data_IF_218026415861
#
_entry.id   IF_218026415861
#
_cell.length_a   1.000
_cell.length_b   1.000
_cell.length_c   1.000
_cell.angle_alpha   90.00
_cell.angle_beta   90.00
_cell.angle_gamma   90.00
#
_symmetry.space_group_name_H-M   'P 1'
#
loop_
_entity.id
_entity.type
_entity.pdbx_description
1 polymer ?
#
# COMPACT_ATOMS: atom_id res chain seq x y z
N UNK A 1 -14.51 7.39 -24.12
CA UNK A 1 -13.66 7.30 -22.91
C UNK A 1 -11.98 6.79 -23.04
N UNK A 2 -10.90 7.13 -22.52
CA UNK A 2 -9.63 6.28 -22.66
C UNK A 2 -9.63 5.42 -22.07
N UNK A 3 -9.35 3.96 -22.37
CA UNK A 3 -9.36 2.88 -21.91
C UNK A 3 -7.93 2.66 -20.67
N UNK A 4 -7.98 1.48 -19.97
CA UNK A 4 -6.60 1.03 -19.48
C UNK A 4 -5.44 1.11 -20.50
N UNK A 5 -6.09 0.42 -21.34
CA UNK A 5 -4.37 0.26 -22.11
C UNK A 5 -3.96 1.28 -22.72
N UNK A 6 -4.72 2.36 -23.15
CA UNK A 6 -4.11 3.63 -23.76
C UNK A 6 -3.48 4.22 -22.76
N UNK A 7 -3.14 4.47 -21.30
CA UNK A 7 -2.75 4.92 -20.78
C UNK A 7 -1.38 4.02 -20.55
N UNK A 8 -1.04 2.88 -20.88
CA UNK A 8 0.08 1.88 -20.25
C UNK A 8 1.26 1.55 -21.27
N UNK A 9 0.50 1.59 -22.65
CA UNK A 9 1.46 0.63 -23.68
C UNK A 9 2.69 1.75 -24.01
N UNK A 10 2.97 2.26 -23.67
CA UNK A 10 4.02 3.41 -24.42
C UNK A 10 5.70 2.28 -23.93
N UNK A 11 5.54 1.73 -23.14
CA UNK A 11 6.79 0.80 -22.83
C UNK A 11 6.69 -0.55 -22.80
N UNK A 12 5.90 -1.46 -23.97
CA UNK A 12 5.97 -2.00 -24.30
C UNK A 12 6.23 -2.69 -25.45
N UNK A 13 7.25 -3.62 -25.39
CA UNK A 13 7.91 -4.39 -26.96
C UNK A 13 6.61 -4.29 -27.96
N UNK A 14 7.42 -4.45 -28.99
CA UNK A 14 6.21 -5.26 -29.65
C UNK A 14 5.85 -6.73 -29.23
N UNK A 15 6.99 -7.47 -29.07
CA UNK A 15 6.60 -9.10 -28.77
C UNK A 15 6.09 -9.35 -27.47
N UNK A 16 5.94 -8.02 -26.83
CA UNK A 16 4.92 -8.18 -25.08
C UNK A 16 3.60 -7.97 -24.98
N UNK A 17 3.56 -7.43 -26.39
CA UNK A 17 1.99 -6.64 -26.76
C UNK A 17 0.42 -7.72 -26.64
N UNK A 18 0.49 -8.30 -26.51
CA UNK A 18 -0.11 -9.26 -26.70
C UNK A 18 -0.44 -9.81 -24.89
N UNK A 19 0.98 -10.79 -24.46
CA UNK A 19 0.54 -10.38 -23.15
C UNK A 19 0.66 -10.06 -22.10
N UNK A 20 1.16 -8.74 -22.20
CA UNK A 20 0.77 -7.35 -21.79
C UNK A 20 -0.76 -7.16 -22.27
N UNK A 21 -1.42 -7.27 -23.06
CA UNK A 21 -2.86 -6.48 -23.02
C UNK A 21 -3.76 -7.61 -21.93
N UNK A 22 -3.58 -8.97 -22.37
CA UNK A 22 -4.30 -10.20 -21.33
C UNK A 22 -4.10 -9.56 -20.10
N UNK A 23 -2.63 -8.67 -19.60
CA UNK A 23 -2.60 -8.58 -18.21
C UNK A 23 -2.88 -7.57 -17.51
N UNK A 24 -3.35 -6.59 -18.71
CA UNK A 24 -4.30 -5.23 -18.41
C UNK A 24 -5.82 -5.78 -18.37
N UNK A 25 -6.13 -6.61 -19.14
CA UNK A 25 -7.19 -7.53 -18.77
C UNK A 25 -7.65 -7.50 -17.43
N UNK A 26 -6.58 -8.70 -16.81
CA UNK A 26 -6.93 -9.58 -15.71
C UNK A 26 -6.88 -7.98 -14.73
N UNK A 27 -6.13 -7.24 -14.77
CA UNK A 27 -5.73 -6.03 -13.87
C UNK A 27 -7.10 -5.03 -13.78
N UNK A 28 -7.61 -5.16 -15.12
CA UNK A 28 -9.00 -3.72 -15.15
C UNK A 28 -10.19 -4.73 -14.58
N UNK A 29 -10.04 -6.20 -14.07
CA UNK A 29 -11.12 -6.70 -13.83
C UNK A 29 -11.24 -6.72 -12.20
N UNK A 30 -9.94 -6.62 -11.59
CA UNK A 30 -9.74 -6.55 -10.21
C UNK A 30 -9.82 -5.55 -9.91
N UNK A 31 -9.25 -4.22 -10.62
CA UNK A 31 -9.13 -3.10 -10.47
C UNK A 31 -10.62 -1.74 -10.19
N UNK A 32 -11.39 -2.47 -11.49
CA UNK A 32 -12.59 -1.85 -11.70
C UNK A 32 -11.87 -0.33 -11.50
N UNK A 33 -11.63 0.26 -12.51
CA UNK A 33 -11.36 1.53 -12.42
C UNK A 33 -12.43 2.20 -13.01
N UNK A 34 -13.07 3.95 -12.31
CA UNK A 34 -14.02 4.30 -12.97
C UNK A 34 -13.52 5.93 -13.01
N UNK A 35 -13.18 6.17 -14.16
CA UNK A 35 -13.12 7.94 -14.13
C UNK A 35 -11.47 8.30 -14.29
N UNK A 36 -11.34 9.32 -14.50
CA UNK A 36 -9.72 9.47 -15.05
C UNK A 36 -8.83 9.25 -14.16
N UNK A 37 -8.77 9.95 -12.90
CA UNK A 37 -8.31 9.93 -11.71
C UNK A 37 -8.13 8.10 -11.57
N UNK A 38 -9.36 7.08 -11.08
CA UNK A 38 -8.75 6.02 -10.60
C UNK A 38 -8.12 5.05 -11.98
N UNK A 39 -8.57 5.25 -13.21
CA UNK A 39 -7.83 5.17 -14.35
C UNK A 39 -6.26 4.79 -14.24
N UNK A 40 -6.13 6.50 -14.37
CA UNK A 40 -4.44 6.60 -13.61
C UNK A 40 -3.59 6.11 -12.59
N UNK A 41 -4.27 5.83 -11.45
CA UNK A 41 -3.77 4.71 -10.51
C UNK A 41 -3.79 3.29 -10.93
N UNK A 42 -4.54 2.89 -11.59
CA UNK A 42 -4.77 1.57 -11.83
C UNK A 42 -3.55 1.37 -12.85
N UNK A 43 -3.55 2.65 -14.26
CA UNK A 43 -2.64 2.13 -14.84
C UNK A 43 -0.75 2.41 -14.56
N UNK A 44 -0.88 3.19 -13.28
CA UNK A 44 0.29 3.26 -12.56
C UNK A 44 0.78 1.44 -11.60
N UNK A 45 -0.62 1.26 -11.08
CA UNK A 45 -0.25 -0.51 -10.59
C UNK A 45 0.03 -1.17 -11.74
N UNK A 46 -0.82 -1.65 -12.80
CA UNK A 46 -0.81 -2.61 -14.09
C UNK A 46 1.01 -1.99 -14.87
N UNK A 47 1.30 -1.20 -14.60
CA UNK A 47 2.98 -1.02 -15.06
C UNK A 47 3.54 -1.69 -14.01
N UNK A 48 3.36 -1.21 -13.14
CA UNK A 48 4.92 -1.72 -11.87
C UNK A 48 4.37 -3.10 -11.85
N UNK A 49 2.87 -3.77 -11.76
CA UNK A 49 3.30 -5.17 -11.72
C UNK A 49 3.57 -6.04 -12.84
N UNK A 50 3.71 -5.20 -13.93
CA UNK A 50 3.82 -5.90 -15.40
C UNK A 50 5.70 -5.37 -15.44
N UNK A 51 6.16 -4.89 -14.77
CA UNK A 51 7.56 -4.57 -14.46
C UNK A 51 8.52 -6.13 -13.76
N UNK A 52 7.55 -5.93 -13.01
CA UNK A 52 8.24 -6.52 -11.50
C UNK A 52 7.79 -8.29 -12.13
N UNK A 53 7.06 -8.70 -12.91
CA UNK A 53 7.25 -9.88 -13.63
C UNK A 53 8.10 -10.00 -14.77
N UNK A 54 8.33 -9.11 -15.40
CA UNK A 54 9.04 -9.00 -16.61
C UNK A 54 10.04 -8.96 -16.41
N UNK A 55 10.91 -7.92 -15.60
CA UNK A 55 12.21 -7.57 -15.11
C UNK A 55 12.86 -8.60 -14.12
N UNK A 56 12.05 -9.60 -13.66
CA UNK A 56 12.77 -10.14 -12.44
C UNK A 56 13.85 -11.43 -13.21
N UNK A 57 15.20 -11.36 -12.50
CA UNK A 57 16.28 -12.17 -13.18
C UNK A 57 16.60 -13.06 -12.99
N UNK A 58 15.19 -13.88 -12.28
CA UNK A 58 15.33 -15.04 -12.76
C UNK A 58 14.18 -15.51 -14.51
N UNK A 59 13.75 -14.11 -15.16
CA UNK A 59 12.86 -14.20 -16.31
C UNK A 59 11.85 -15.40 -16.08
N UNK A 60 10.91 -15.52 -17.12
CA UNK A 60 9.99 -16.67 -17.17
C UNK A 60 10.94 -17.57 -18.10
N UNK A 61 12.05 -17.09 -18.74
CA UNK A 61 13.01 -18.25 -20.04
C UNK A 61 14.29 -18.29 -19.73
N UNK A 62 14.36 -18.02 -18.36
CA UNK A 62 15.58 -18.84 -17.33
C UNK A 62 15.20 -20.58 -17.37
N UNK A 63 15.68 -21.20 -18.42
CA UNK A 63 15.39 -22.29 -17.90
C UNK A 63 16.31 -23.13 -17.51
N UNK A 64 15.72 -24.08 -17.03
CA UNK A 64 16.95 -24.73 -15.76
C UNK A 64 18.11 -25.69 -16.16
N UNK A 65 18.78 -24.55 -16.65
CA UNK A 65 19.68 -24.47 -18.12
C UNK A 65 20.87 -23.15 -18.09
N UNK A 66 20.42 -22.31 -17.76
CA UNK A 66 21.14 -20.83 -18.02
C UNK A 66 22.63 -21.08 -16.59
N UNK A 67 23.90 -21.60 -17.15
CA UNK A 67 24.82 -21.51 -16.82
C UNK A 67 24.97 -20.02 -16.08
N UNK A 68 25.01 -19.71 -14.68
CA UNK A 68 25.31 -18.83 -14.20
C UNK A 68 26.94 -18.81 -13.76
N UNK A 69 27.71 -17.43 -15.18
CA UNK A 69 28.58 -17.22 -14.46
C UNK A 69 29.17 -16.88 -13.30
N UNK A 70 30.05 -17.12 -13.04
CA UNK A 70 30.11 -16.04 -11.25
C UNK A 70 31.19 -15.52 -11.70
N UNK A 71 31.16 -14.50 -10.90
CA UNK A 71 30.91 -13.50 -9.88
C UNK A 71 31.20 -12.55 -9.62
N UNK A 72 30.71 -11.76 -8.48
CA UNK A 72 30.29 -10.01 -8.24
C UNK A 72 29.63 -9.29 -8.82
N UNK A 73 29.14 -9.67 -10.18
CA UNK A 73 28.13 -8.54 -10.96
C UNK A 73 27.19 -9.34 -10.40
N UNK A 74 26.37 -11.05 -10.46
CA UNK A 74 25.44 -11.46 -10.14
C UNK A 74 24.51 -10.75 -8.79
N UNK A 75 25.45 -10.49 -7.74
CA UNK A 75 25.19 -10.23 -6.41
C UNK A 75 24.65 -9.06 -6.28
N UNK A 76 25.95 -7.81 -6.19
CA UNK A 76 25.37 -6.62 -7.02
C UNK A 76 23.85 -6.25 -7.71
N UNK A 77 23.60 -7.02 -8.75
CA UNK A 77 22.90 -7.36 -9.91
C UNK A 77 21.65 -7.59 -9.16
N UNK A 78 21.65 -8.41 -7.89
CA UNK A 78 20.57 -9.16 -7.65
C UNK A 78 19.90 -8.38 -6.11
N UNK A 79 21.23 -7.32 -5.22
CA UNK A 79 20.76 -6.60 -4.45
C UNK A 79 19.85 -5.38 -4.93
N UNK A 80 20.04 -4.41 -6.39
CA UNK A 80 19.87 -4.12 -6.99
C UNK A 80 18.63 -4.23 -7.46
N UNK A 81 18.49 -5.42 -7.86
CA UNK A 81 16.97 -5.46 -8.68
C UNK A 81 15.76 -5.90 -7.14
N UNK A 82 16.41 -6.55 -5.80
CA UNK A 82 15.38 -6.67 -4.42
C UNK A 82 15.13 -5.03 -4.15
N UNK A 83 16.28 -3.93 -4.23
CA UNK A 83 15.76 -3.25 -4.20
C UNK A 83 14.75 -1.96 -4.93
N UNK A 84 15.08 -2.17 -5.95
CA UNK A 84 13.80 -1.80 -7.23
C UNK A 84 12.41 -2.53 -6.91
N UNK A 85 12.54 -3.93 -6.73
CA UNK A 85 11.51 -4.57 -6.37
C UNK A 85 10.68 -3.99 -5.13
N UNK A 86 11.62 -3.53 -4.19
CA UNK A 86 11.19 -3.20 -2.77
C UNK A 86 10.50 -1.25 -3.20
N UNK A 87 10.96 -0.41 -3.83
CA UNK A 87 10.61 0.49 -4.47
C UNK A 87 9.35 0.40 -5.23
N UNK A 88 9.52 -0.37 -5.97
CA UNK A 88 8.24 -0.83 -7.19
C UNK A 88 7.29 -1.26 -5.97
N UNK A 89 7.36 -2.18 -5.35
CA UNK A 89 6.32 -2.37 -4.41
C UNK A 89 5.47 -1.22 -3.07
N UNK A 90 6.26 -0.50 -3.06
CA UNK A 90 6.23 0.53 -1.99
C UNK A 90 5.29 1.46 -3.01
N UNK A 91 5.60 1.25 -4.19
CA UNK A 91 4.74 2.49 -5.14
C UNK A 91 3.17 2.04 -5.53
N UNK A 92 3.19 0.51 -5.60
CA UNK A 92 1.87 -0.26 -5.88
C UNK A 92 0.89 -0.21 -5.04
N UNK A 93 1.93 -0.68 -3.16
CA UNK A 93 0.78 -0.44 -2.25
C UNK A 93 0.07 0.99 -2.10
N UNK A 94 1.10 2.27 -2.23
CA UNK A 94 0.72 3.59 -2.17
C UNK A 94 -0.49 3.82 -3.21
N UNK A 95 -0.75 3.68 -4.57
CA UNK A 95 -1.34 3.87 -5.75
C UNK A 95 -2.83 3.00 -5.38
N UNK A 96 -2.52 1.71 -4.80
CA UNK A 96 -3.50 0.87 -4.37
C UNK A 96 -4.38 1.55 -3.25
N UNK A 97 -3.51 2.32 -2.28
CA UNK A 97 -4.24 2.88 -1.32
C UNK A 97 -4.94 4.35 -1.69
N UNK A 98 -4.75 4.82 -2.61
CA UNK A 98 -5.01 6.04 -3.42
C UNK A 98 -6.15 5.62 -4.03
N UNK A 99 -6.13 4.30 -5.09
CA UNK A 99 -7.05 4.13 -5.63
C UNK A 99 -8.28 3.74 -4.59
N UNK A 100 -8.40 3.09 -3.63
CA UNK A 100 -9.35 2.37 -2.80
C UNK A 100 -10.09 3.57 -1.98
N UNK A 101 -8.94 4.50 -1.51
CA UNK A 101 -9.88 5.71 -1.13
C UNK A 101 -11.01 6.09 -1.74
N UNK A 102 -10.12 6.18 -3.55
CA UNK A 102 -11.46 7.06 -4.24
C UNK A 102 -12.03 6.39 -4.73
N UNK A 103 -12.27 4.59 -4.63
CA UNK A 103 -13.49 3.71 -4.65
C UNK A 103 -14.78 4.07 -3.80
N UNK A 104 -13.88 4.21 -2.47
CA UNK A 104 -14.76 4.14 -0.93
C UNK A 104 -15.75 5.73 -1.24
N UNK A 105 -14.69 6.46 -1.54
CA UNK A 105 -15.56 7.90 -1.96
C UNK A 105 -16.81 8.10 -2.25
N UNK A 106 -16.51 7.57 -3.95
CA UNK A 106 -17.05 7.45 -5.03
C UNK A 106 -18.47 6.45 -4.24
N UNK A 107 -18.41 5.35 -3.65
CA UNK A 107 -19.34 4.41 -3.21
C UNK A 107 -20.40 4.95 -2.53
N UNK A 108 -19.43 5.87 -1.49
CA UNK A 108 -20.12 6.68 -0.23
C UNK A 108 -21.06 8.40 -0.81
N UNK A 109 -20.39 8.57 -1.67
CA UNK A 109 -21.17 9.64 -2.62
C UNK A 109 -22.56 8.91 -2.94
N UNK A 110 -22.42 8.19 -3.88
CA UNK A 110 -23.09 7.20 -4.50
C UNK A 110 -24.64 6.88 -3.45
N UNK A 111 -24.06 6.19 -2.26
CA UNK A 111 -25.16 6.34 -1.13
C UNK A 111 -25.60 7.23 -0.78
N UNK A 112 -24.82 7.79 -0.42
CA UNK A 112 -25.81 9.27 0.25
C UNK A 112 -26.38 10.35 -0.36
N UNK A 113 -26.39 9.87 -1.66
CA UNK A 113 -26.86 10.88 -3.04
C UNK A 113 -26.46 12.51 -3.00
N UNK A 114 -25.20 12.30 -2.54
CA UNK A 114 -24.38 13.80 -2.20
C UNK A 114 -23.37 13.82 -3.58
N UNK A 115 -23.64 14.78 -4.83
CA UNK A 115 -22.68 15.19 -5.98
C UNK A 115 -21.70 16.43 -5.10
N UNK A 116 -20.62 15.55 -5.10
CA UNK A 116 -18.78 16.26 -4.76
C UNK A 116 -18.53 17.09 -6.00
N UNK A 117 -18.40 18.04 -6.60
CA UNK A 117 -17.63 19.04 -7.59
C UNK A 117 -16.18 18.61 -7.30
N UNK A 118 -15.40 17.62 -8.03
CA UNK A 118 -14.22 17.16 -8.26
C UNK A 118 -13.91 16.20 -7.26
N UNK A 119 -12.27 16.34 -6.69
CA UNK A 119 -11.77 15.29 -5.62
C UNK A 119 -11.53 15.91 -4.75
N UNK A 120 -12.13 16.81 -3.98
CA UNK A 120 -12.35 16.62 -2.75
C UNK A 120 -12.67 15.64 -1.79
N UNK A 121 -11.87 14.89 -0.70
CA UNK A 121 -12.02 13.91 -0.18
C UNK A 121 -13.20 14.13 0.98
N UNK A 122 -13.80 12.75 0.83
CA UNK A 122 -14.93 13.36 1.66
C UNK A 122 -14.27 13.31 3.46
N UNK A 123 -13.32 12.92 3.44
CA UNK A 123 -12.87 13.33 5.35
C UNK A 123 -12.74 14.78 4.85
N UNK A 124 -12.48 15.35 4.31
CA UNK A 124 -12.61 16.94 4.64
C UNK A 124 -14.24 17.52 4.77
N UNK A 125 -14.56 16.69 4.12
CA UNK A 125 -16.27 17.66 4.19
C UNK A 125 -17.29 16.46 5.53
N UNK A 126 -16.77 15.28 5.72
CA UNK A 126 -17.92 14.96 6.97
C UNK A 126 -17.93 15.66 8.01
N UNK A 127 -17.30 16.58 8.65
CA UNK A 127 -17.27 17.67 9.96
C UNK A 127 -18.14 18.66 9.72
N UNK A 128 -18.46 19.22 8.22
CA UNK A 128 -19.44 20.10 8.03
C UNK A 128 -20.93 19.65 7.15
N UNK A 129 -21.27 18.43 6.93
CA UNK A 129 -22.16 17.78 6.33
C UNK A 129 -22.92 17.07 7.54
N UNK A 130 -24.44 18.06 7.74
CA UNK A 130 -25.35 18.09 9.00
C UNK A 130 -25.94 16.75 8.11
N UNK A 131 -25.73 15.12 8.13
CA UNK A 131 -26.39 14.03 7.72
C UNK A 131 -27.79 14.02 7.81
N UNK A 132 -28.57 13.93 7.49
CA UNK A 132 -30.19 14.24 8.10
C UNK A 132 -30.26 12.55 8.89
N UNK A 133 -30.48 12.94 10.10
CA UNK A 133 -30.61 11.94 10.96
C UNK A 133 -31.48 10.67 10.50
N UNK A 134 -31.00 9.46 9.82
CA UNK A 134 -32.10 8.06 9.57
C UNK A 134 -33.19 8.41 10.56
N UNK A 135 -34.44 8.86 9.59
CA UNK A 135 -35.48 8.46 10.13
C UNK A 135 -35.83 7.55 10.36
N UNK A 136 -36.27 7.01 12.00
CA UNK A 136 -36.12 6.06 12.60
C UNK A 136 -37.27 5.21 11.65
N UNK A 137 -37.22 4.03 10.67
CA UNK A 137 -38.09 3.03 10.19
C UNK A 137 -39.10 2.50 11.29
N UNK A 138 -40.48 3.02 10.73
CA UNK A 138 -41.57 2.77 11.52
C UNK A 138 -41.45 1.14 11.93
N UNK A 139 -42.11 0.08 13.30
CA UNK A 139 -41.68 -1.05 13.96
C UNK A 139 -42.40 -1.74 12.86
N UNK A 140 -41.45 -3.08 12.82
CA UNK A 140 -41.80 -3.84 12.01
C UNK A 140 -42.76 -5.00 13.41
N UNK A 141 -43.55 -5.53 13.07
CA UNK A 141 -44.86 -6.22 13.94
C UNK A 141 -43.77 -7.23 14.77
N UNK A 142 -44.02 -7.54 15.75
CA UNK A 142 -43.63 -8.60 16.44
C UNK A 142 -43.65 -10.17 16.09
N UNK A 143 -42.62 -10.74 16.02
CA UNK A 143 -42.48 -12.36 16.12
C UNK A 143 -42.08 -12.91 17.47
N UNK A 144 -42.32 -13.46 17.69
CA UNK A 144 -41.85 -14.38 19.22
C UNK A 144 -40.28 -15.07 19.15
N UNK A 145 -39.56 -14.78 20.28
CA UNK A 145 -38.69 -15.03 20.75
C UNK A 145 -37.94 -16.70 20.28
N UNK A 146 -36.79 -16.12 19.02
CA UNK A 146 -35.78 -17.26 18.93
C UNK A 146 -34.55 -16.54 19.79
N UNK A 147 -33.55 -17.31 19.93
CA UNK A 147 -32.15 -16.70 20.64
C UNK A 147 -31.50 -16.03 19.78
N UNK A 148 -31.02 -15.18 19.93
CA UNK A 148 -30.39 -14.78 19.08
C UNK A 148 -29.32 -15.14 18.63
N UNK A 149 -28.85 -15.20 17.01
CA UNK A 149 -27.17 -15.77 16.99
C UNK A 149 -26.40 -14.74 17.25
N UNK A 150 -25.18 -15.22 17.82
CA UNK A 150 -24.44 -14.70 18.18
C UNK A 150 -23.68 -13.09 17.50
N UNK A 151 -23.41 -12.32 18.50
CA UNK A 151 -23.26 -10.69 17.24
C UNK A 151 -22.00 -10.88 17.17
N UNK A 152 -21.66 -10.52 15.95
CA UNK A 152 -20.51 -10.32 15.24
C UNK A 152 -19.08 -10.11 16.44
N UNK A 153 -19.44 -9.25 16.63
CA UNK A 153 -18.94 -8.58 18.36
C UNK A 153 -18.33 -9.45 18.86
N UNK A 154 -18.67 -10.50 19.44
CA UNK A 154 -18.72 -11.73 20.20
C UNK A 154 -17.64 -12.70 19.71
N UNK A 155 -17.67 -12.64 18.54
CA UNK A 155 -17.09 -13.55 17.24
C UNK A 155 -15.41 -13.06 17.57
N UNK A 156 -15.44 -11.69 17.00
CA UNK A 156 -14.07 -10.82 17.38
C UNK A 156 -13.41 -10.63 18.43
N UNK A 157 -14.04 -10.37 19.58
CA UNK A 157 -13.17 -11.06 20.81
C UNK A 157 -13.04 -12.11 21.49
N UNK A 158 -13.84 -12.65 20.47
CA UNK A 158 -13.85 -14.90 20.91
C UNK A 158 -12.09 -14.34 20.15
N UNK A 159 -11.66 -14.18 18.80
CA UNK A 159 -10.36 -14.40 18.21
C UNK A 159 -9.39 -13.78 18.23
N UNK A 160 -9.86 -12.27 19.11
CA UNK A 160 -8.78 -11.70 19.80
C UNK A 160 -7.91 -12.50 21.10
N UNK A 161 -9.15 -13.07 21.86
CA UNK A 161 -8.58 -13.76 23.15
C UNK A 161 -8.14 -15.03 22.82
N UNK A 162 -8.26 -16.04 21.66
CA UNK A 162 -7.14 -17.47 21.19
C UNK A 162 -6.35 -16.81 20.64
N UNK A 163 -6.01 -15.50 20.11
CA UNK A 163 -4.92 -14.88 19.44
C UNK A 163 -3.43 -14.40 20.72
N UNK A 164 -4.27 -14.12 21.49
CA UNK A 164 -3.27 -13.65 22.70
C UNK A 164 -2.80 -14.84 23.44
N UNK A 165 -3.98 -15.61 23.61
CA UNK A 165 -3.10 -16.84 24.23
C UNK A 165 -2.19 -17.94 23.82
N UNK A 166 -2.46 -17.53 22.18
CA UNK A 166 -1.56 -18.48 21.67
C UNK A 166 0.09 -17.34 21.53
N UNK A 167 -0.05 -16.21 21.51
CA UNK A 167 0.79 -15.59 21.28
C UNK A 167 1.73 -15.26 22.88
N UNK A 168 1.31 -15.90 23.96
CA UNK A 168 1.49 -15.51 25.50
C UNK A 168 2.43 -17.30 25.66
N UNK A 169 1.68 -18.25 25.14
CA UNK A 169 2.06 -19.49 24.49
C UNK A 169 3.74 -19.67 23.84
N UNK A 170 3.40 -19.05 22.55
CA UNK A 170 4.86 -18.89 21.99
C UNK A 170 5.58 -18.20 22.56
N UNK A 171 5.28 -16.92 23.68
CA UNK A 171 6.28 -16.26 24.70
C UNK A 171 7.04 -16.98 25.70
N UNK A 172 6.01 -18.24 26.21
CA UNK A 172 6.80 -18.82 27.42
C UNK A 172 7.40 -19.91 26.67
N UNK A 173 7.55 -20.41 25.46
CA UNK A 173 8.05 -21.38 25.07
C UNK A 173 9.33 -20.64 24.42
N UNK A 174 9.37 -19.91 24.13
CA UNK A 174 10.16 -19.09 23.82
C UNK A 174 11.46 -18.98 25.13
N UNK A 175 10.99 -18.95 26.25
CA UNK A 175 11.57 -18.67 27.17
C UNK A 175 11.98 -19.36 28.27
N UNK A 176 11.74 -21.01 27.63
CA UNK A 176 12.43 -22.18 28.50
C UNK A 176 13.16 -22.49 27.47
N UNK A 177 13.30 -22.30 26.23
CA UNK A 177 14.63 -22.48 25.22
C UNK A 177 15.83 -21.42 25.58
N UNK A 178 15.06 -20.41 26.06
CA UNK A 178 16.31 -19.17 26.40
C UNK A 178 16.34 -18.38 28.16
N UNK A 179 16.70 -19.02 29.21
CA UNK A 179 16.47 -18.82 30.46
C UNK A 179 17.44 -17.65 30.67
N UNK A 180 17.95 -17.68 29.91
CA UNK A 180 19.25 -16.06 30.43
C UNK A 180 18.52 -14.72 29.25
N UNK A 181 17.46 -15.02 28.93
CA UNK A 181 17.69 -13.77 28.00
C UNK A 181 15.87 -13.54 29.45
N UNK A 182 15.92 -12.08 29.27
CA UNK A 182 14.59 -11.31 30.23
C UNK A 182 13.59 -10.81 29.12
N UNK A 183 12.17 -10.46 29.42
CA UNK A 183 10.81 -9.99 29.08
C UNK A 183 11.26 -8.98 28.70
N UNK A 184 12.39 -7.91 29.36
CA UNK A 184 12.47 -6.38 29.10
C UNK A 184 13.25 -6.22 27.74
N UNK A 185 13.96 -7.26 27.48
CA UNK A 185 15.08 -7.79 25.75
C UNK A 185 14.73 -7.67 25.00
N UNK A 186 13.30 -8.57 25.04
CA UNK A 186 12.18 -9.36 23.71
C UNK A 186 11.33 -8.29 23.26
N UNK A 187 11.01 -7.22 24.23
CA UNK A 187 9.79 -6.00 24.16
C UNK A 187 10.28 -4.87 23.48
N UNK A 188 11.75 -4.77 23.38
CA UNK A 188 12.05 -3.35 23.01
C UNK A 188 12.89 -3.46 21.91
N UNK A 189 12.04 -3.24 20.59
CA UNK A 189 12.97 -3.19 19.30
C UNK A 189 14.11 -1.74 20.23
N UNK A 190 15.53 -1.99 20.30
CA UNK A 190 16.31 -0.70 20.74
C UNK A 190 15.91 0.35 19.63
N UNK A 191 15.63 1.26 20.41
CA UNK A 191 15.37 3.00 19.85
C UNK A 191 16.41 2.77 18.56
N UNK A 192 16.16 2.90 17.45
CA UNK A 192 17.00 3.25 16.09
C UNK A 192 17.81 4.14 16.59
N UNK A 193 19.03 4.62 16.46
CA UNK A 193 20.06 5.09 16.82
C UNK A 193 19.16 6.64 15.69
N UNK A 194 19.20 7.49 16.17
CA UNK A 194 18.28 8.87 15.39
C UNK A 194 19.70 8.51 14.46
N UNK A 195 19.04 8.60 13.70
CA UNK A 195 20.74 8.98 12.36
C UNK A 195 21.29 9.76 12.30
N UNK A 196 22.67 9.97 12.59
CA UNK A 196 23.98 10.94 13.25
C UNK A 196 23.35 12.61 12.15
N UNK A 197 22.26 13.38 13.21
CA UNK A 197 21.99 14.33 11.62
C UNK A 197 23.21 14.75 10.76
N UNK A 198 22.63 14.33 9.35
CA UNK A 198 23.80 14.54 7.82
C UNK A 198 24.33 15.70 8.28
N UNK A 199 25.78 15.82 8.71
CA UNK A 199 26.38 17.41 8.78
C UNK A 199 25.65 18.08 7.25
N UNK A 200 25.83 19.28 7.89
CA UNK A 200 24.74 20.25 6.53
C UNK A 200 25.93 20.33 5.43
N UNK A 201 27.33 19.96 5.25
CA UNK A 201 27.88 19.44 4.06
C UNK A 201 28.20 18.26 3.58
N UNK A 202 27.39 17.32 4.17
CA UNK A 202 28.07 16.01 3.74
C UNK A 202 26.75 15.47 2.49
N UNK A 203 26.52 14.25 1.91
CA UNK A 203 26.00 14.15 1.04
C UNK A 203 24.50 13.65 1.75
N UNK A 204 23.50 14.08 0.55
CA UNK A 204 22.47 14.11 1.34
C UNK A 204 21.70 12.66 1.17
N UNK A 205 21.28 12.20 2.61
CA UNK A 205 20.51 10.85 2.50
C UNK A 205 19.40 10.11 1.29
N UNK A 206 19.25 11.48 1.28
CA UNK A 206 17.99 10.98 -0.34
C UNK A 206 19.00 10.46 -1.71
N UNK A 207 20.12 10.52 -1.09
CA UNK A 207 20.88 9.89 -2.39
C UNK A 207 21.13 10.50 -3.91
N UNK A 208 20.74 11.93 -3.87
CA UNK A 208 20.76 13.12 -5.10
C UNK A 208 21.84 13.09 -5.34
N UNK A 209 23.10 12.68 -4.82
CA UNK A 209 24.56 13.26 -5.25
C UNK A 209 24.51 14.66 -4.61
N UNK A 210 23.74 15.53 -4.57
CA UNK A 210 23.98 16.95 -3.58
C UNK A 210 24.62 16.82 -1.87
N UNK A 211 25.27 18.14 -1.77
CA UNK A 211 25.06 18.17 0.02
C UNK A 211 23.61 18.49 0.55
N UNK A 212 23.94 17.73 1.39
CA UNK A 212 22.51 18.32 2.23
C UNK A 212 21.61 19.53 2.33
N UNK A 213 22.56 20.51 2.63
CA UNK A 213 22.36 22.16 2.49
C UNK A 213 21.36 22.42 1.10
N UNK A 214 21.89 22.18 0.34
CA UNK A 214 21.57 22.59 -1.13
C UNK A 214 20.30 21.33 -2.08
N UNK A 215 19.79 20.26 -0.66
CA UNK A 215 18.84 19.43 -1.41
C UNK A 215 17.74 19.29 -0.02
N UNK A 216 17.36 18.43 1.09
CA UNK A 216 16.52 18.32 1.54
C UNK A 216 16.73 19.80 2.97
N UNK A 217 18.04 19.65 3.00
CA UNK A 217 18.02 20.30 3.92
C UNK A 217 17.98 22.17 3.41
N UNK A 218 17.19 22.31 2.19
CA UNK A 218 16.94 23.82 1.88
C UNK A 218 15.55 24.11 1.91
N UNK A 219 14.76 23.15 1.79
CA UNK A 219 13.38 23.34 2.41
C UNK A 219 12.84 24.03 3.36
N UNK A 220 13.44 23.37 4.91
CA UNK A 220 13.40 23.97 6.08
C UNK A 220 13.56 25.53 5.87
N UNK A 221 13.78 26.26 4.75
CA UNK A 221 13.98 28.00 5.25
C UNK A 221 13.34 28.49 4.10
N UNK A 222 12.26 27.42 3.71
CA UNK A 222 10.72 28.48 2.74
C UNK A 222 9.98 29.12 3.94
N UNK A 223 9.44 30.17 4.04
CA UNK A 223 8.50 30.39 4.86
C UNK A 223 7.34 30.37 4.41
N UNK A 224 6.23 30.08 5.36
CA UNK A 224 4.87 29.54 4.96
C UNK A 224 4.41 30.52 4.02
N UNK A 225 3.25 30.22 2.73
CA UNK A 225 3.20 31.02 2.12
C UNK A 225 2.49 32.32 3.36
N UNK A 226 2.52 33.56 3.18
CA UNK A 226 1.37 34.81 3.94
C UNK A 226 -0.26 34.40 2.94
N UNK A 227 -1.01 34.30 4.29
CA UNK A 227 -2.47 33.81 3.95
C UNK A 227 -2.84 35.38 3.31
N UNK A 228 -3.21 35.62 2.03
CA UNK A 228 -3.85 36.90 1.82
C UNK A 228 -5.29 36.59 2.44
#
# INVERSE_FOLDING_TARGET
>A
MRTLIDYTAHDVTPEDRTPYAAHVDLWQTELQPNGALECYFAAEIVRAAWRLERYSPLGPQAGPQAEISPASSSLQARAAWLRYRDQTNLGVRRNLEELRRLQSDRYLQAHLGILLPGVASLKTLLPGLKLPKKQAQPEATNQPDTPDPPTVADSEATLHAQLQEEERRELNEYFKDNPDETPEQVASPAPVPLRPAAGRNALCPCNSGLKYKRCCGHWSKVPPPKTL
#
